data_IF_937197201984
#
_entry.id   IF_937197201984
#
_cell.length_a   1.000
_cell.length_b   1.000
_cell.length_c   1.000
_cell.angle_alpha   90.00
_cell.angle_beta   90.00
_cell.angle_gamma   90.00
#
_symmetry.space_group_name_H-M   'P 1'
#
loop_
_entity.id
_entity.type
_entity.pdbx_description
1 polymer ?
#
# COMPACT_ATOMS: atom_id res chain seq x y z
N UNK A 1 21.47 25.48 7.36
CA UNK A 1 21.28 24.32 6.21
C UNK A 1 20.50 22.75 6.32
N UNK A 2 19.48 22.93 6.01
CA UNK A 2 18.26 21.69 6.40
C UNK A 2 18.78 20.54 5.56
N UNK A 3 19.40 19.74 6.58
CA UNK A 3 19.56 18.45 5.68
C UNK A 3 18.53 17.64 5.02
N UNK A 4 18.88 18.07 3.76
CA UNK A 4 17.77 17.16 2.51
C UNK A 4 17.74 15.57 2.84
N UNK A 5 16.94 15.42 3.76
CA UNK A 5 16.94 13.90 4.32
C UNK A 5 15.02 13.48 3.97
N UNK A 6 14.94 12.41 3.42
CA UNK A 6 13.67 12.00 3.60
C UNK A 6 13.23 11.42 4.95
N UNK A 7 11.92 11.86 5.24
CA UNK A 7 11.70 11.89 6.43
C UNK A 7 11.29 10.16 7.15
N UNK A 8 10.81 9.72 6.17
CA UNK A 8 11.54 7.88 6.27
C UNK A 8 11.68 7.14 5.37
N UNK A 9 12.00 6.00 5.33
CA UNK A 9 12.15 5.03 4.56
C UNK A 9 11.57 3.96 4.84
N UNK A 10 10.78 3.13 3.87
CA UNK A 10 10.41 1.93 4.41
C UNK A 10 10.46 0.99 3.13
N UNK A 11 10.66 -0.32 3.39
CA UNK A 11 11.22 -1.37 2.48
C UNK A 11 10.28 -2.37 2.45
N UNK A 12 9.24 -2.65 1.47
CA UNK A 12 8.04 -2.98 1.77
C UNK A 12 8.36 -4.28 0.45
N UNK A 13 8.13 -5.40 0.71
CA UNK A 13 8.05 -6.72 0.05
C UNK A 13 9.05 -6.95 -1.01
N UNK A 14 9.45 -7.75 -1.39
CA UNK A 14 10.61 -7.77 -2.49
C UNK A 14 9.72 -7.31 -4.32
N UNK A 15 11.01 -6.60 -4.81
CA UNK A 15 11.00 -6.04 -6.12
C UNK A 15 10.22 -4.54 -5.85
N UNK A 16 9.95 -4.62 -7.22
CA UNK A 16 9.66 -2.61 -7.47
C UNK A 16 8.14 -2.52 -7.23
N UNK A 17 7.97 -1.54 -6.48
CA UNK A 17 6.35 -0.94 -6.08
C UNK A 17 5.95 -0.43 -7.41
N UNK A 18 4.72 -1.50 -7.68
CA UNK A 18 3.81 -1.26 -9.17
C UNK A 18 3.03 0.49 -8.96
N UNK A 19 2.31 0.49 -7.71
CA UNK A 19 1.10 1.60 -7.10
C UNK A 19 0.93 1.36 -5.88
N UNK A 20 0.50 2.43 -5.17
CA UNK A 20 0.29 2.36 -4.05
C UNK A 20 -1.28 3.63 -3.73
N UNK A 21 -1.84 3.82 -2.61
CA UNK A 21 -2.61 4.59 -2.27
C UNK A 21 -3.21 4.56 -0.90
N UNK A 22 -3.39 6.13 -0.82
CA UNK A 22 -4.67 6.00 0.85
C UNK A 22 -5.30 6.10 0.92
N UNK A 23 -6.18 5.82 2.04
CA UNK A 23 -7.53 5.82 2.26
C UNK A 23 -7.58 7.24 2.58
N UNK A 24 -9.03 7.58 2.32
CA UNK A 24 -9.79 8.74 2.35
C UNK A 24 -8.99 9.34 4.07
N UNK A 25 -9.41 8.80 5.10
CA UNK A 25 -9.34 8.97 6.45
C UNK A 25 -7.85 9.34 6.20
N UNK A 26 -6.48 8.40 5.37
CA UNK A 26 -5.15 8.81 5.81
C UNK A 26 -4.36 7.70 7.06
N UNK A 27 -5.66 6.91 6.88
CA UNK A 27 -4.37 5.43 8.63
C UNK A 27 -4.15 4.73 7.41
N UNK A 28 -4.77 4.32 6.54
CA UNK A 28 -4.16 3.16 5.46
C UNK A 28 -3.50 3.32 4.27
N UNK A 29 -2.47 2.87 4.21
CA UNK A 29 -1.33 2.89 2.80
C UNK A 29 -1.65 1.26 1.86
N UNK A 30 -2.42 1.13 0.98
CA UNK A 30 -1.95 -0.02 0.15
C UNK A 30 -1.11 -0.10 -0.62
N UNK A 31 -0.32 -0.93 -0.86
CA UNK A 31 0.85 -1.44 -1.98
C UNK A 31 0.57 -2.19 -2.59
N UNK A 32 0.71 -2.38 -4.14
CA UNK A 32 0.80 -3.51 -5.05
C UNK A 32 2.67 -3.50 -5.44
N UNK A 33 2.88 -4.74 -4.90
CA UNK A 33 4.83 -5.25 -5.85
C UNK A 33 4.34 -5.50 -6.88
N UNK A 34 5.20 -6.16 -7.40
CA UNK A 34 5.48 -7.01 -8.65
C UNK A 34 5.44 -8.12 -8.26
N UNK A 35 6.12 -8.29 -7.19
CA UNK A 35 5.93 -9.67 -6.47
C UNK A 35 4.29 -10.51 -6.36
N UNK A 36 3.36 -9.70 -7.12
CA UNK A 36 2.04 -10.40 -6.53
C UNK A 36 1.36 -9.95 -5.32
N UNK A 37 1.65 -9.17 -4.79
CA UNK A 37 1.28 -8.95 -3.36
C UNK A 37 0.18 -7.58 -3.55
N UNK A 38 -0.78 -7.46 -2.96
CA UNK A 38 -0.94 -6.12 -2.41
C UNK A 38 -1.01 -6.44 -0.49
N UNK A 39 -0.57 -5.52 -0.01
CA UNK A 39 0.09 -5.09 0.88
C UNK A 39 -0.82 -3.80 1.41
N UNK A 40 -1.92 -4.19 2.57
CA UNK A 40 -2.55 -2.78 3.02
C UNK A 40 -1.74 -2.79 4.68
N UNK A 41 -1.14 -1.31 4.49
CA UNK A 41 -0.59 -0.78 5.79
C UNK A 41 -1.25 -0.44 6.75
N UNK A 42 -1.01 -0.30 7.71
CA UNK A 42 -1.45 0.97 9.19
C UNK A 42 -0.35 1.85 8.89
N UNK A 43 -0.76 3.10 8.35
CA UNK A 43 0.22 4.32 8.14
C UNK A 43 0.90 5.05 9.09
N UNK A 44 -0.06 5.09 10.21
CA UNK A 44 0.32 5.56 11.50
C UNK A 44 1.13 4.52 12.84
N UNK A 45 0.24 3.43 12.60
CA UNK A 45 1.33 2.53 13.48
C UNK A 45 2.35 1.91 12.53
N UNK A 46 2.67 2.42 11.46
CA UNK A 46 3.87 1.43 10.35
C UNK A 46 3.26 -0.31 10.53
N UNK A 47 2.16 -0.88 10.57
CA UNK A 47 1.65 -2.17 10.45
C UNK A 47 1.33 -2.59 9.52
N UNK A 48 1.56 -3.92 8.98
CA UNK A 48 0.59 -4.61 8.39
C UNK A 48 -0.57 -5.33 8.56
N UNK A 49 -1.57 -4.50 8.13
CA UNK A 49 -2.91 -4.64 8.43
C UNK A 49 -3.96 -6.03 7.25
N UNK A 50 -3.43 -5.86 6.27
CA UNK A 50 -4.11 -7.07 5.93
C UNK A 50 -3.03 -6.95 4.52
N UNK A 51 -2.84 -8.45 4.01
CA UNK A 51 -2.09 -8.92 2.60
C UNK A 51 -2.83 -9.46 1.81
N UNK A 52 -3.15 -9.52 0.51
CA UNK A 52 -3.71 -10.05 -0.87
C UNK A 52 -2.84 -10.54 -1.46
N UNK A 53 -2.84 -11.97 -2.07
CA UNK A 53 -2.04 -12.26 -3.32
C UNK A 53 -3.12 -12.09 -4.83
N UNK A 54 -2.66 -11.72 -5.79
CA UNK A 54 -3.63 -11.70 -7.25
C UNK A 54 -3.09 -13.10 -7.56
N UNK A 55 -4.11 -14.23 -8.01
CA UNK A 55 -3.81 -15.61 -8.35
C UNK A 55 -3.70 -15.28 -10.15
N UNK A 56 -4.16 -14.10 -10.79
CA UNK A 56 -4.24 -13.92 -11.95
C UNK A 56 -3.55 -12.32 -11.98
N UNK A 57 -2.61 -12.41 -12.99
CA UNK A 57 -2.20 -11.37 -14.36
C UNK A 57 -2.46 -10.39 -13.44
N UNK A 58 -2.06 -9.56 -12.24
CA UNK A 58 -1.96 -8.45 -12.25
C UNK A 58 -3.41 -8.01 -11.59
N UNK A 59 -2.82 -7.47 -10.31
CA UNK A 59 -3.97 -6.39 -10.07
C UNK A 59 -3.87 -4.93 -10.63
N UNK A 60 -3.85 -5.01 -12.00
CA UNK A 60 -3.13 -3.63 -12.31
C UNK A 60 -4.55 -3.08 -12.86
N UNK A 61 -5.65 -2.63 -12.45
CA UNK A 61 -6.36 -1.53 -12.61
C UNK A 61 -7.87 -1.35 -11.83
N UNK A 62 -8.07 -2.48 -11.21
CA UNK A 62 -9.63 -2.06 -10.16
C UNK A 62 -9.00 -2.01 -8.83
N UNK A 63 -8.18 -0.75 -9.31
CA UNK A 63 -8.06 0.67 -8.55
C UNK A 63 -8.16 -0.04 -6.56
N UNK A 64 -6.58 0.08 -6.33
CA UNK A 64 -6.62 0.34 -5.27
C UNK A 64 -6.92 0.92 -3.84
N UNK A 65 -7.80 1.89 -4.63
CA UNK A 65 -8.55 2.81 -4.36
C UNK A 65 -9.98 2.95 -3.55
N UNK A 66 -10.24 1.81 -4.37
CA UNK A 66 -11.87 1.06 -3.83
C UNK A 66 -11.34 -0.13 -3.10
N UNK A 67 -10.11 -0.93 -3.00
CA UNK A 67 -10.42 -1.62 -1.90
C UNK A 67 -10.47 -0.97 -0.79
N UNK A 68 -9.59 0.39 -0.72
CA UNK A 68 -9.61 1.08 0.63
C UNK A 68 -10.53 1.92 0.99
N UNK A 69 -11.68 2.13 -0.32
CA UNK A 69 -12.90 2.69 0.42
C UNK A 69 -13.90 1.61 0.80
N UNK A 70 -13.56 0.96 0.31
CA UNK A 70 -14.91 -0.62 1.14
C UNK A 70 -14.54 -1.10 2.40
N UNK A 71 -12.79 -0.80 2.77
CA UNK A 71 -12.54 -1.31 4.38
C UNK A 71 -12.80 -0.16 5.17
N UNK A 72 -12.50 1.32 4.24
CA UNK A 72 -12.81 2.27 5.53
C UNK A 72 -14.18 2.34 5.64
N UNK A 73 -15.44 1.78 4.82
CA UNK A 73 -16.69 2.13 4.95
C UNK A 73 -17.24 0.75 5.78
N UNK A 74 -16.39 -0.26 6.30
CA UNK A 74 -17.33 -1.30 7.56
C UNK A 74 -16.53 -1.63 8.41
#
# INVERSE_FOLDING_TARGET
>A
KQARNPVSRWSIGSGSINEFAFSPDHVLLAVVSQDGFLRIFNYEKKELVAYMRSYFGGLLCVRIREILHQISSS
#
